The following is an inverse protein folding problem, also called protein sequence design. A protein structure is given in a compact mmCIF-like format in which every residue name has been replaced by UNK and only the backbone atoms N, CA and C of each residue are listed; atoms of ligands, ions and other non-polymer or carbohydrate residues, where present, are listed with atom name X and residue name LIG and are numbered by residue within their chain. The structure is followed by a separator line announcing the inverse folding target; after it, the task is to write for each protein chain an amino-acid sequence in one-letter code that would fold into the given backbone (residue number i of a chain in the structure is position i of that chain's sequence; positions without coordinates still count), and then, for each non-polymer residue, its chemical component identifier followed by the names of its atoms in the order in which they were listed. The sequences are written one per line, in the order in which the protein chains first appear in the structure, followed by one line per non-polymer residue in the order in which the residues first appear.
data_IF_651983478766
#
_entry.id   IF_651983478766
#
_cell.length_a   1.000
_cell.length_b   1.000
_cell.length_c   1.000
_cell.angle_alpha   90.00
_cell.angle_beta   90.00
_cell.angle_gamma   90.00
#
_symmetry.space_group_name_H-M   'P 1'
#
loop_
_entity.id
_entity.type
_entity.pdbx_description
1 polymer ?
#
# COMPACT_ATOMS: atom_id res chain seq x y z
N UNK A 1 2.51 -47.71 -12.20
CA UNK A 1 1.36 -48.58 -12.61
C UNK A 1 0.32 -48.54 -11.85
N UNK A 2 -0.92 -48.62 -12.03
CA UNK A 2 -2.07 -48.77 -11.97
C UNK A 2 -2.64 -47.28 -10.95
N UNK A 3 -3.83 -46.46 -11.45
CA UNK A 3 -4.82 -46.45 -11.36
C UNK A 3 -5.57 -46.13 -10.07
N UNK A 4 -5.63 -45.02 -9.71
CA UNK A 4 -7.33 -44.28 -10.21
C UNK A 4 -8.54 -44.82 -9.81
N UNK A 5 -9.18 -43.91 -9.36
CA UNK A 5 -10.45 -44.46 -9.29
C UNK A 5 -10.99 -44.48 -7.44
N UNK A 6 -11.51 -43.14 -7.48
CA UNK A 6 -12.76 -42.55 -6.35
C UNK A 6 -13.41 -41.94 -7.16
N UNK A 7 -14.17 -42.55 -8.51
CA UNK A 7 -16.10 -42.97 -8.80
C UNK A 7 -16.33 -42.01 -7.46
N UNK A 8 -16.80 -41.15 -8.37
CA UNK A 8 -18.51 -41.05 -8.76
C UNK A 8 -19.52 -40.45 -7.91
N UNK A 9 -20.71 -39.15 -8.20
CA UNK A 9 -21.18 -38.77 -9.50
C UNK A 9 -22.05 -37.41 -8.94
N UNK A 10 -22.53 -36.61 -9.33
CA UNK A 10 -22.55 -35.81 -10.20
C UNK A 10 -23.52 -34.98 -9.66
N UNK A 11 -23.69 -33.29 -10.27
CA UNK A 11 -24.15 -32.32 -10.11
C UNK A 11 -24.18 -31.90 -11.37
N UNK A 12 -24.30 -31.67 -12.76
CA UNK A 12 -25.51 -31.00 -13.23
C UNK A 12 -24.98 -29.61 -14.00
N UNK A 13 -24.72 -29.37 -15.00
CA UNK A 13 -26.20 -29.61 -16.37
C UNK A 13 -25.78 -28.10 -16.75
N UNK A 14 -25.25 -28.01 -18.00
CA UNK A 14 -25.39 -26.73 -18.69
C UNK A 14 -25.21 -25.33 -19.11
N UNK A 15 -25.08 -24.73 -20.32
CA UNK A 15 -24.88 -25.38 -21.71
C UNK A 15 -23.37 -24.62 -22.13
N UNK A 16 -23.48 -24.98 -23.42
CA UNK A 16 -22.13 -24.97 -24.11
C UNK A 16 -22.81 -23.11 -24.85
N UNK A 17 -21.76 -22.53 -24.71
CA UNK A 17 -21.40 -21.56 -25.84
C UNK A 17 -20.16 -20.67 -25.86
N UNK A 18 -19.60 -20.23 -27.25
CA UNK A 18 -20.28 -18.82 -28.10
C UNK A 18 -19.58 -18.67 -29.57
N UNK A 19 -19.63 -18.56 -29.90
CA UNK A 19 -19.27 -18.07 -31.48
C UNK A 19 -18.95 -16.92 -31.51
N UNK A 20 -18.38 -16.03 -30.31
CA UNK A 20 -17.83 -14.76 -29.60
C UNK A 20 -16.47 -14.79 -29.11
N UNK A 21 -15.61 -15.42 -29.53
CA UNK A 21 -14.07 -15.79 -29.30
C UNK A 21 -13.45 -14.25 -29.98
N UNK A 22 -13.95 -14.29 -31.55
CA UNK A 22 -12.49 -13.22 -32.15
C UNK A 22 -12.87 -11.99 -32.26
N UNK A 23 -14.26 -11.26 -31.67
CA UNK A 23 -14.49 -10.09 -31.52
C UNK A 23 -14.34 -9.88 -30.61
N UNK A 24 -14.06 -10.23 -29.29
CA UNK A 24 -13.68 -9.95 -28.01
C UNK A 24 -12.03 -9.37 -27.57
N UNK A 25 -11.58 -10.44 -28.84
CA UNK A 25 -9.72 -10.55 -28.88
C UNK A 25 -9.54 -9.49 -29.30
N UNK A 26 -9.49 -8.85 -30.56
CA UNK A 26 -9.41 -7.77 -31.33
C UNK A 26 -9.79 -6.08 -30.70
N UNK A 27 -10.90 -6.53 -29.23
CA UNK A 27 -10.95 -5.62 -28.43
C UNK A 27 -10.37 -5.23 -27.23
N UNK A 28 -9.69 -6.79 -27.16
CA UNK A 28 -9.08 -6.56 -25.97
C UNK A 28 -7.25 -6.60 -26.48
N UNK A 29 -6.94 -6.43 -27.52
CA UNK A 29 -5.75 -6.12 -28.19
C UNK A 29 -5.56 -4.44 -28.32
N UNK A 30 -6.26 -4.19 -29.03
CA UNK A 30 -6.55 -2.71 -29.31
C UNK A 30 -6.95 -1.77 -28.17
N UNK A 31 -8.09 -2.24 -27.51
CA UNK A 31 -8.72 -1.17 -26.32
C UNK A 31 -7.73 -1.36 -25.10
N UNK A 32 -6.99 -2.69 -24.53
CA UNK A 32 -6.48 -3.14 -23.67
C UNK A 32 -4.86 -1.78 -23.26
N UNK A 33 -4.30 -1.60 -24.58
CA UNK A 33 -3.31 -0.56 -24.74
C UNK A 33 -3.68 0.87 -24.25
N UNK A 34 -4.58 0.98 -24.92
CA UNK A 34 -5.25 2.43 -24.76
C UNK A 34 -5.84 2.87 -23.24
N UNK A 35 -6.07 1.83 -22.46
CA UNK A 35 -6.65 2.08 -21.17
C UNK A 35 -5.13 1.48 -20.49
N UNK A 36 -4.59 0.84 -20.95
CA UNK A 36 -3.15 1.14 -19.96
C UNK A 36 -2.64 2.45 -20.34
N UNK A 37 -1.80 2.65 -21.27
CA UNK A 37 -1.86 3.87 -21.42
C UNK A 37 -2.45 5.55 -20.52
N UNK A 38 -3.37 5.35 -20.63
CA UNK A 38 -4.40 6.15 -20.11
C UNK A 38 -4.79 6.35 -18.71
N UNK A 39 -4.33 5.04 -18.00
CA UNK A 39 -3.89 4.98 -16.55
C UNK A 39 -2.88 4.99 -15.98
N UNK A 40 -1.68 4.91 -16.53
CA UNK A 40 -0.17 5.48 -16.02
C UNK A 40 -0.30 7.06 -16.66
N UNK A 41 -0.94 7.74 -17.58
CA UNK A 41 -0.74 9.29 -17.52
C UNK A 41 -1.28 9.73 -16.29
N UNK A 42 -2.31 8.68 -15.45
CA UNK A 42 -3.55 9.29 -14.46
C UNK A 42 -1.98 9.22 -13.22
N UNK A 43 -1.02 7.97 -13.11
CA UNK A 43 -0.30 8.40 -12.22
C UNK A 43 0.59 8.84 -12.16
N UNK A 44 1.20 9.58 -13.40
CA UNK A 44 2.38 10.27 -13.38
C UNK A 44 1.64 12.02 -13.91
N UNK A 45 1.49 12.37 -12.14
CA UNK A 45 1.41 14.03 -12.37
C UNK A 45 2.87 14.37 -12.41
N UNK A 46 3.38 14.83 -13.03
CA UNK A 46 5.02 15.07 -13.10
C UNK A 46 5.02 16.58 -13.51
N UNK A 47 5.05 17.42 -11.49
CA UNK A 47 5.49 18.48 -11.33
C UNK A 47 6.46 18.17 -10.33
N UNK A 48 7.72 17.11 -10.91
CA UNK A 48 8.65 16.55 -10.03
C UNK A 48 9.87 18.06 -10.07
N UNK A 49 9.50 18.76 -9.43
CA UNK A 49 10.39 19.79 -8.63
C UNK A 49 11.15 18.70 -7.27
N UNK A 50 12.39 18.07 -7.75
CA UNK A 50 13.11 17.27 -6.37
C UNK A 50 13.01 17.81 -5.17
N UNK A 51 11.89 18.13 -4.43
CA UNK A 51 11.46 18.41 -3.11
C UNK A 51 13.21 17.85 -2.95
N UNK A 52 14.06 18.52 -2.31
CA UNK A 52 14.90 18.70 -1.39
C UNK A 52 14.47 17.93 -0.32
N UNK A 53 14.94 16.42 0.25
CA UNK A 53 14.64 15.90 1.38
C UNK A 53 15.25 16.93 2.27
N UNK A 54 14.96 18.09 3.08
CA UNK A 54 15.38 18.28 4.03
C UNK A 54 15.67 17.70 5.06
N UNK A 55 17.25 17.45 5.51
CA UNK A 55 17.30 17.01 6.44
C UNK A 55 17.67 17.92 7.38
N UNK A 56 16.34 18.73 7.35
CA UNK A 56 16.49 20.09 8.63
C UNK A 56 15.77 19.11 9.89
N UNK A 57 16.72 19.55 10.86
CA UNK A 57 16.52 19.59 12.22
C UNK A 57 14.78 20.78 11.95
N UNK A 58 13.90 19.74 12.59
CA UNK A 58 12.46 20.43 12.43
C UNK A 58 12.64 22.10 13.18
N UNK A 59 11.78 23.01 12.50
CA UNK A 59 11.50 24.18 12.99
C UNK A 59 11.19 23.86 14.66
N UNK A 60 11.37 24.22 15.58
CA UNK A 60 10.68 24.59 16.72
C UNK A 60 10.94 26.26 17.44
N UNK A 61 9.61 26.28 18.08
CA UNK A 61 8.48 25.96 18.52
C UNK A 61 7.44 25.21 17.65
N UNK A 62 6.79 23.95 17.92
CA UNK A 62 5.63 23.48 16.83
C UNK A 62 4.64 23.34 17.55
N UNK A 63 3.22 24.09 17.50
CA UNK A 63 1.92 22.73 17.65
C UNK A 63 1.63 21.75 16.84
N UNK A 64 1.09 20.34 17.13
CA UNK A 64 0.74 19.51 16.27
C UNK A 64 -0.61 19.51 16.87
N UNK A 65 -1.26 19.54 15.98
CA UNK A 65 -3.02 19.03 16.15
C UNK A 65 -3.27 17.69 15.97
N UNK A 66 -4.40 17.53 16.48
CA UNK A 66 -4.46 15.51 16.93
C UNK A 66 -5.66 15.48 17.22
N UNK A 67 -6.33 14.28 17.09
CA UNK A 67 -7.35 13.73 17.46
C UNK A 67 -7.82 14.58 19.31
N UNK A 68 -6.84 14.39 20.11
CA UNK A 68 -6.72 14.19 21.57
C UNK A 68 -6.91 16.23 22.00
N UNK A 69 -6.52 16.98 20.70
CA UNK A 69 -6.83 18.32 20.97
C UNK A 69 -5.27 18.73 20.53
N UNK A 70 -4.54 19.85 20.95
CA UNK A 70 -3.66 20.53 20.16
C UNK A 70 -2.12 20.02 21.34
N UNK A 71 -1.61 19.60 20.76
CA UNK A 71 0.08 19.66 21.70
C UNK A 71 1.43 20.71 21.23
N UNK A 72 1.86 20.92 21.80
CA UNK A 72 2.60 21.94 21.66
C UNK A 72 4.62 21.70 22.34
N UNK A 73 5.02 21.51 21.06
CA UNK A 73 6.68 20.94 21.11
C UNK A 73 7.80 21.93 21.04
N UNK A 74 8.02 22.45 21.97
CA UNK A 74 8.83 23.86 22.52
C UNK A 74 10.35 23.57 21.47
N UNK A 75 10.95 22.51 21.62
CA UNK A 75 12.26 22.35 21.43
C UNK A 75 12.13 20.80 21.32
N UNK A 76 13.55 20.71 20.34
CA UNK A 76 13.60 19.10 19.45
C UNK A 76 14.07 18.45 20.77
N UNK A 77 13.06 16.95 20.51
CA UNK A 77 12.98 15.88 21.42
C UNK A 77 14.11 15.25 21.19
N UNK A 78 14.59 15.31 22.24
CA UNK A 78 16.12 14.30 23.11
C UNK A 78 15.00 12.68 22.93
N UNK A 79 14.52 12.49 23.63
CA UNK A 79 13.97 11.00 23.54
C UNK A 79 12.37 10.73 22.62
N UNK A 80 12.69 9.87 22.08
CA UNK A 80 11.44 9.60 21.60
C UNK A 80 10.71 7.78 21.75
N UNK A 81 9.92 7.68 21.98
CA UNK A 81 9.09 5.72 22.38
C UNK A 81 8.31 5.94 21.35
N UNK A 82 8.11 4.41 20.89
CA UNK A 82 7.22 4.06 19.78
C UNK A 82 6.24 3.01 21.02
N UNK A 83 4.74 3.34 20.34
CA UNK A 83 3.75 3.48 21.41
C UNK A 83 2.96 2.08 20.34
N UNK A 84 3.30 2.35 19.14
CA UNK A 84 2.94 0.80 18.16
C UNK A 84 3.95 0.44 17.57
N UNK A 85 3.34 -0.88 17.43
CA UNK A 85 4.52 -1.19 16.07
C UNK A 85 4.81 -0.15 14.40
N UNK A 86 3.90 0.29 14.42
CA UNK A 86 3.96 0.85 12.94
C UNK A 86 4.95 1.94 13.18
N UNK A 87 4.30 2.97 14.72
CA UNK A 87 5.85 3.74 14.63
C UNK A 87 6.99 3.81 14.49
N UNK A 88 7.03 2.48 14.80
CA UNK A 88 8.96 1.81 14.88
C UNK A 88 9.05 2.08 13.57
N UNK A 89 8.69 1.53 12.75
CA UNK A 89 8.86 0.79 11.16
C UNK A 89 8.91 2.16 11.39
N UNK A 90 7.89 3.55 10.92
CA UNK A 90 8.05 4.78 10.67
C UNK A 90 9.50 5.29 11.03
N UNK A 91 9.34 5.38 12.21
CA UNK A 91 10.77 6.15 12.65
C UNK A 91 11.52 5.59 12.58
N UNK A 92 12.26 4.60 11.75
CA UNK A 92 13.29 3.62 11.34
C UNK A 92 13.87 4.17 10.16
N UNK A 93 11.97 4.20 9.20
CA UNK A 93 12.48 4.81 7.78
C UNK A 93 12.82 5.89 8.06
N UNK A 94 12.65 6.89 8.93
CA UNK A 94 13.05 8.19 8.89
C UNK A 94 14.19 8.52 9.60
N UNK A 95 15.37 7.32 9.75
CA UNK A 95 16.43 7.26 10.63
C UNK A 95 16.34 7.62 12.18
N UNK A 96 15.30 7.54 12.50
CA UNK A 96 15.45 7.74 14.00
C UNK A 96 15.10 6.84 14.67
N UNK A 97 16.08 6.22 15.96
CA UNK A 97 15.70 5.48 16.83
C UNK A 97 15.27 5.36 17.90
N UNK A 98 14.00 4.53 18.45
CA UNK A 98 13.30 4.78 19.41
C UNK A 98 13.82 4.46 20.71
N UNK A 99 14.11 5.07 22.14
CA UNK A 99 15.09 4.37 23.00
C UNK A 99 13.66 3.27 24.00
N UNK A 100 12.59 2.85 23.30
CA UNK A 100 11.88 2.10 23.75
C UNK A 100 10.45 1.52 22.28
N UNK A 101 10.39 0.67 22.24
CA UNK A 101 9.06 -0.08 22.03
C UNK A 101 7.75 -0.51 22.86
N UNK A 102 6.92 -0.27 22.78
CA UNK A 102 6.13 -0.86 23.48
C UNK A 102 5.57 -2.38 23.06
N UNK A 103 6.27 -3.43 24.16
CA UNK A 103 5.53 -4.80 23.54
C UNK A 103 4.03 -4.69 23.73
N UNK A 104 3.89 -5.19 22.09
CA UNK A 104 2.32 -6.25 22.01
C UNK A 104 2.12 -7.53 22.38
N UNK A 105 1.49 -7.28 23.60
CA UNK A 105 1.27 -8.87 24.54
C UNK A 105 0.74 -10.11 24.06
N UNK A 106 1.69 -10.87 22.84
CA UNK A 106 1.35 -12.09 23.21
C UNK A 106 2.05 -13.13 24.15
N UNK A 107 0.66 -13.39 24.70
CA UNK A 107 0.60 -14.48 26.08
C UNK A 107 0.56 -16.08 25.29
#
# INVERSE_FOLDING_TARGET
MDRMVLAELPSAVIPDPIEDSTRREFVRLVGGGVLAAAFLAACGDDDDEPGSASTGSGTFPRTVEHALGPTRIEAEPGRVVALIDRDADTMLALGVTPVAIRSHGTR
#
